data_IF_171694238971
#
_entry.id   IF_171694238971
#
_cell.length_a   1.000
_cell.length_b   1.000
_cell.length_c   1.000
_cell.angle_alpha   90.00
_cell.angle_beta   90.00
_cell.angle_gamma   90.00
#
_symmetry.space_group_name_H-M   'P 1'
#
loop_
_entity.id
_entity.type
_entity.pdbx_description
1 polymer ?
#
# COMPACT_ATOMS: atom_id res chain seq x y z
N UNK A 1 19.00 10.04 -12.48
CA UNK A 1 17.95 9.40 -11.23
C UNK A 1 18.21 7.90 -11.09
N UNK A 2 18.26 7.44 -9.96
CA UNK A 2 18.44 5.65 -9.73
C UNK A 2 17.27 5.50 -9.78
N UNK A 3 16.95 4.20 -10.46
CA UNK A 3 15.38 3.68 -10.64
C UNK A 3 14.89 3.40 -9.43
N UNK A 4 13.67 3.82 -8.57
CA UNK A 4 13.55 3.64 -7.32
C UNK A 4 11.77 2.84 -7.54
N UNK A 5 11.84 1.17 -7.11
CA UNK A 5 10.44 0.52 -6.94
C UNK A 5 10.01 1.58 -5.85
N UNK A 6 8.71 2.03 -5.77
CA UNK A 6 7.86 2.49 -4.83
C UNK A 6 6.88 1.07 -4.76
N UNK A 7 6.79 0.97 -3.11
CA UNK A 7 5.69 -0.21 -3.15
C UNK A 7 4.32 -0.21 -1.60
N UNK A 8 3.63 0.16 -1.41
CA UNK A 8 2.48 -0.03 -0.53
C UNK A 8 2.12 -1.43 -0.28
N UNK A 9 2.21 -1.49 0.74
CA UNK A 9 1.57 -3.31 1.54
C UNK A 9 1.01 -2.41 2.50
N UNK A 10 -0.60 -3.73 2.23
CA UNK A 10 -1.20 -3.31 3.60
C UNK A 10 -1.73 -4.82 4.36
N UNK A 11 -1.51 -5.14 5.42
CA UNK A 11 -2.91 -6.04 6.24
C UNK A 11 -3.79 -5.27 6.96
N UNK A 12 -4.92 -6.45 6.31
CA UNK A 12 -5.96 -6.05 7.55
C UNK A 12 -6.86 -7.57 7.96
N UNK A 13 -7.27 -6.86 9.27
CA UNK A 13 -7.81 -8.24 10.28
C UNK A 13 -8.08 -7.54 11.96
N UNK A 14 -7.91 -8.09 12.85
CA UNK A 14 -7.75 -7.94 14.65
C UNK A 14 -6.96 -7.39 14.93
N UNK A 15 -7.01 -6.90 16.23
CA UNK A 15 -5.44 -6.78 16.93
C UNK A 15 -4.77 -7.51 16.92
N UNK A 16 -5.14 -9.07 17.21
CA UNK A 16 -4.37 -10.02 17.25
C UNK A 16 -3.63 -10.23 16.02
N UNK A 17 -4.38 -10.11 14.81
CA UNK A 17 -3.62 -10.26 13.63
C UNK A 17 -2.24 -9.45 13.58
N UNK A 18 -2.59 -8.04 14.05
CA UNK A 18 -1.68 -7.26 13.70
C UNK A 18 -0.18 -7.61 14.81
N UNK A 19 -0.76 -8.25 15.83
CA UNK A 19 0.23 -8.60 16.89
C UNK A 19 1.05 -9.68 15.99
N UNK A 20 0.04 -10.74 15.49
CA UNK A 20 0.86 -11.40 14.80
C UNK A 20 1.99 -11.04 13.63
N UNK A 21 1.24 -9.96 12.83
CA UNK A 21 2.37 -9.66 11.77
C UNK A 21 3.70 -9.11 12.51
N UNK A 22 3.21 -8.70 13.72
CA UNK A 22 4.92 -7.85 14.69
C UNK A 22 5.64 -8.58 15.31
N UNK A 23 4.94 -9.94 15.98
CA UNK A 23 5.99 -11.38 16.15
C UNK A 23 6.10 -11.62 15.12
N UNK A 24 5.82 -12.03 14.08
CA UNK A 24 6.49 -12.70 12.54
C UNK A 24 7.89 -11.64 11.81
N UNK A 25 7.51 -10.77 12.25
CA UNK A 25 8.62 -9.38 11.69
C UNK A 25 10.07 -9.66 12.75
N UNK A 26 9.32 -9.85 13.94
CA UNK A 26 10.75 -10.10 15.08
C UNK A 26 10.95 -11.32 14.88
N UNK A 27 10.56 -12.18 15.03
CA UNK A 27 10.93 -14.03 14.50
C UNK A 27 11.55 -13.77 13.46
N UNK A 28 11.45 -13.61 12.43
CA UNK A 28 12.49 -13.58 10.89
C UNK A 28 13.56 -13.51 11.54
N UNK A 29 14.18 -12.18 12.36
CA UNK A 29 15.64 -11.79 12.44
C UNK A 29 15.80 -12.23 14.00
N UNK A 30 15.05 -13.72 14.38
CA UNK A 30 15.58 -13.92 16.29
C UNK A 30 15.33 -12.50 16.81
N UNK A 31 14.80 -11.83 16.57
CA UNK A 31 14.36 -10.72 17.70
C UNK A 31 13.28 -10.61 18.34
N UNK A 32 12.30 -11.74 18.14
CA UNK A 32 11.28 -12.13 19.09
C UNK A 32 11.64 -12.43 20.65
N UNK A 33 12.06 -11.92 21.88
CA UNK A 33 11.80 -12.09 22.98
C UNK A 33 10.73 -12.52 23.10
N UNK A 34 10.67 -13.68 24.02
CA UNK A 34 9.27 -14.31 24.59
C UNK A 34 9.41 -14.49 26.44
N UNK A 35 8.93 -13.67 26.99
CA UNK A 35 8.87 -13.47 28.04
C UNK A 35 8.07 -14.72 28.69
N UNK A 36 9.22 -15.09 29.68
CA UNK A 36 8.88 -16.43 30.67
C UNK A 36 7.53 -16.31 32.02
N UNK A 37 8.00 -14.66 32.54
CA UNK A 37 7.09 -14.49 33.60
C UNK A 37 6.30 -13.80 34.05
N UNK A 38 5.45 -13.75 32.34
CA UNK A 38 4.15 -12.64 32.23
C UNK A 38 3.20 -13.08 30.86
N UNK A 39 2.29 -12.68 31.02
CA UNK A 39 2.03 -12.59 29.66
C UNK A 39 2.48 -11.84 28.39
N UNK A 40 2.08 -13.18 27.40
CA UNK A 40 2.33 -12.12 25.98
C UNK A 40 2.86 -10.67 25.90
N UNK A 41 3.51 -10.36 24.90
CA UNK A 41 3.68 -9.05 24.37
C UNK A 41 2.45 -8.48 23.96
N UNK A 42 1.93 -7.40 24.37
CA UNK A 42 0.80 -6.74 23.73
C UNK A 42 1.26 -6.28 22.57
N UNK A 43 0.44 -5.31 21.49
CA UNK A 43 0.52 -5.24 20.24
C UNK A 43 1.42 -3.89 20.32
N UNK A 44 0.84 -2.93 21.12
CA UNK A 44 1.99 -1.62 21.33
C UNK A 44 3.69 -2.52 21.99
N UNK A 45 3.67 -3.36 22.56
CA UNK A 45 5.30 -3.70 23.09
C UNK A 45 5.96 -4.23 21.77
N UNK A 46 5.05 -5.20 20.84
CA UNK A 46 5.34 -5.61 20.14
C UNK A 46 6.35 -4.38 18.66
N UNK A 47 5.27 -3.87 18.55
CA UNK A 47 5.57 -2.77 17.34
C UNK A 47 6.58 -1.27 17.95
N UNK A 48 6.65 -1.53 19.26
CA UNK A 48 8.08 -0.80 19.81
C UNK A 48 8.63 -1.31 19.89
N UNK A 49 8.90 -2.84 19.67
CA UNK A 49 10.62 -3.39 19.50
C UNK A 49 10.62 -3.62 18.32
N UNK A 50 9.59 -3.91 17.35
CA UNK A 50 9.76 -3.57 15.20
C UNK A 50 10.65 -2.30 15.44
N UNK A 51 9.97 -0.80 15.84
CA UNK A 51 10.43 0.62 15.49
C UNK A 51 12.09 0.50 15.85
N UNK A 52 12.14 -0.11 17.44
CA UNK A 52 13.76 0.18 18.15
C UNK A 52 14.48 -0.50 16.93
N UNK A 53 14.42 -1.53 16.37
CA UNK A 53 15.30 -2.42 15.74
C UNK A 53 15.66 -2.11 14.08
N UNK A 54 14.16 -1.47 13.87
CA UNK A 54 14.45 -0.67 12.71
C UNK A 54 14.69 -0.09 12.31
N UNK A 55 14.98 1.47 13.80
CA UNK A 55 15.91 2.35 13.46
C UNK A 55 17.17 2.43 14.11
N UNK A 56 17.24 1.03 14.54
CA UNK A 56 19.04 0.68 14.87
C UNK A 56 19.75 0.58 13.32
N UNK A 57 19.02 0.18 12.15
CA UNK A 57 19.39 -0.20 10.87
C UNK A 57 19.11 0.89 9.89
N UNK A 58 17.96 1.25 10.08
CA UNK A 58 17.57 1.91 9.12
C UNK A 58 17.45 3.62 9.75
N UNK A 59 17.65 4.22 10.77
CA UNK A 59 17.35 5.52 11.01
C UNK A 59 16.23 5.82 11.41
N UNK A 60 15.99 6.71 12.24
CA UNK A 60 15.17 7.78 13.34
C UNK A 60 13.53 7.51 13.05
N UNK A 61 13.50 7.74 11.49
CA UNK A 61 12.09 7.41 10.69
C UNK A 61 12.01 6.23 10.56
N UNK A 62 12.54 4.85 10.56
CA UNK A 62 12.55 3.73 9.94
C UNK A 62 11.32 3.13 10.82
N UNK A 63 10.33 2.62 10.55
CA UNK A 63 8.60 2.08 11.04
C UNK A 63 9.30 0.27 11.15
N UNK A 64 10.01 0.17 10.35
CA UNK A 64 10.13 -1.98 10.15
C UNK A 64 11.91 -1.51 9.29
N UNK A 65 12.60 -2.99 9.36
CA UNK A 65 13.93 -3.32 8.57
C UNK A 65 12.96 -4.33 7.98
N UNK A 66 13.62 -3.60 6.35
CA UNK A 66 12.68 -5.26 5.07
C UNK A 66 13.41 -6.57 5.51
N UNK A 67 14.58 -6.53 6.18
CA UNK A 67 15.02 -8.02 6.25
C UNK A 67 14.14 -8.91 7.36
N UNK A 68 12.90 -8.23 8.39
CA UNK A 68 11.72 -8.25 8.71
C UNK A 68 11.14 -9.12 7.90
N UNK A 69 10.63 -8.68 6.48
CA UNK A 69 9.66 -9.37 5.97
C UNK A 69 9.53 -10.64 5.56
N UNK A 70 11.00 -10.77 5.46
CA UNK A 70 10.96 -12.36 5.46
C UNK A 70 12.40 -13.10 5.84
N UNK A 71 12.94 -14.66 6.42
CA UNK A 71 14.32 -15.17 6.73
C UNK A 71 15.31 -14.53 6.05
N UNK A 72 15.07 -14.73 4.08
CA UNK A 72 15.24 -14.66 3.45
C UNK A 72 14.98 -13.73 2.20
N UNK A 73 15.42 -12.29 1.78
CA UNK A 73 14.49 -12.04 1.02
C UNK A 73 15.33 -12.16 -0.23
N UNK A 74 13.99 -11.78 -0.80
CA UNK A 74 14.69 -11.60 -2.51
C UNK A 74 14.71 -10.21 -2.85
N UNK A 75 14.10 -9.06 -2.22
CA UNK A 75 13.93 -8.34 -2.88
C UNK A 75 14.90 -7.24 -1.77
N UNK A 76 14.60 -5.85 -1.98
CA UNK A 76 15.41 -4.84 -1.30
C UNK A 76 14.40 -3.63 -0.80
N UNK A 77 14.98 -3.03 0.50
CA UNK A 77 14.55 -1.38 0.44
C UNK A 77 15.55 -0.64 0.93
N UNK A 78 15.16 0.25 1.03
CA UNK A 78 16.52 1.64 1.67
C UNK A 78 15.44 1.52 2.62
N UNK A 79 16.23 1.14 3.89
CA UNK A 79 15.70 0.98 5.04
C UNK A 79 15.39 2.53 5.67
N UNK A 80 15.93 3.67 5.47
CA UNK A 80 15.57 4.87 5.44
C UNK A 80 14.35 5.40 5.05
N UNK A 81 13.74 4.73 4.27
CA UNK A 81 12.10 4.96 3.68
C UNK A 81 10.88 3.97 4.22
N UNK A 82 11.85 2.94 4.65
CA UNK A 82 10.79 2.04 5.11
C UNK A 82 9.91 2.46 6.49
N UNK A 83 8.42 2.87 6.04
CA UNK A 83 7.69 3.59 6.93
C UNK A 83 6.39 2.18 8.02
N UNK A 84 6.27 2.11 8.44
CA UNK A 84 5.34 1.04 9.28
C UNK A 84 4.62 1.57 10.17
N UNK A 85 2.92 1.77 9.48
CA UNK A 85 2.04 2.19 10.41
C UNK A 85 1.07 1.14 10.69
N UNK A 86 0.43 1.00 12.48
CA UNK A 86 -0.93 0.17 12.80
C UNK A 86 -1.63 0.77 13.11
N UNK A 87 -2.61 1.05 12.74
CA UNK A 87 -4.13 2.11 12.91
C UNK A 87 -5.54 0.88 13.06
N UNK A 88 -6.29 1.71 13.77
CA UNK A 88 -7.69 0.94 14.15
C UNK A 88 -8.74 1.91 13.29
N UNK A 89 -8.86 1.42 12.33
CA UNK A 89 -9.66 2.11 11.18
C UNK A 89 -11.67 2.30 11.72
N UNK A 90 -12.02 3.42 11.30
CA UNK A 90 -13.63 3.35 11.86
C UNK A 90 -14.57 2.37 11.49
N UNK A 91 -14.31 1.31 10.96
CA UNK A 91 -14.82 0.43 10.40
C UNK A 91 -14.71 -0.94 11.52
N UNK A 92 -13.67 -0.64 12.74
CA UNK A 92 -13.38 -1.45 13.31
C UNK A 92 -12.30 -2.78 13.43
N UNK A 93 -11.70 -2.84 12.41
CA UNK A 93 -10.65 -3.00 11.68
C UNK A 93 -9.58 -2.34 12.39
N UNK A 94 -8.46 -3.36 12.07
CA UNK A 94 -7.08 -3.03 12.46
C UNK A 94 -6.56 -3.12 11.18
N UNK A 95 -5.44 -2.29 10.75
CA UNK A 95 -4.53 -2.25 9.65
C UNK A 95 -3.23 -2.23 10.08
N UNK A 96 -2.00 -3.22 9.08
CA UNK A 96 -0.92 -2.72 9.91
C UNK A 96 0.09 -2.44 8.06
N UNK A 97 0.23 -1.02 7.74
CA UNK A 97 0.25 -0.46 6.22
C UNK A 97 2.03 -0.16 6.31
N UNK A 98 2.73 -0.88 5.09
CA UNK A 98 3.93 -1.00 5.17
C UNK A 98 4.71 0.04 4.04
N UNK A 99 5.42 0.67 4.05
CA UNK A 99 5.40 1.88 2.90
C UNK A 99 7.26 1.36 2.70
N UNK A 100 7.69 2.07 1.03
CA UNK A 100 9.28 1.73 1.31
C UNK A 100 9.23 1.90 -0.55
N UNK A 101 10.78 2.24 -0.87
CA UNK A 101 11.39 2.38 -1.69
C UNK A 101 12.41 1.46 -2.28
N UNK A 102 13.18 0.53 -2.92
CA UNK A 102 13.55 -0.36 -3.35
C UNK A 102 14.26 -0.15 -4.48
N UNK A 103 15.44 -0.71 -4.93
CA UNK A 103 16.28 -0.75 -6.20
C UNK A 103 15.83 -1.77 -6.91
N UNK A 104 15.51 -2.95 -6.33
CA UNK A 104 15.26 -4.02 -7.54
C UNK A 104 13.16 -3.76 -7.61
N UNK A 105 12.32 -4.84 -8.50
CA UNK A 105 11.69 -5.13 -8.46
C UNK A 105 10.76 -5.65 -7.15
N UNK A 106 9.47 -5.30 -7.20
CA UNK A 106 8.31 -5.53 -5.94
C UNK A 106 8.72 -7.08 -6.21
N UNK A 107 8.74 -7.81 -5.04
CA UNK A 107 8.89 -9.50 -4.88
C UNK A 107 8.05 -9.37 -4.10
N UNK A 108 6.96 -10.10 -4.21
CA UNK A 108 6.04 -10.71 -3.74
C UNK A 108 5.88 -11.74 -2.71
N UNK A 109 6.94 -12.42 -3.41
CA UNK A 109 7.16 -13.86 -2.44
C UNK A 109 7.78 -13.27 -1.18
N UNK A 110 8.49 -12.39 -0.79
CA UNK A 110 8.93 -11.78 0.41
C UNK A 110 7.27 -11.42 1.22
N UNK A 111 6.98 -11.22 1.01
CA UNK A 111 5.45 -10.23 1.13
C UNK A 111 4.31 -11.84 1.90
N UNK A 112 4.53 -12.34 0.67
CA UNK A 112 3.60 -13.65 0.55
C UNK A 112 4.16 -14.83 1.99
N UNK A 113 5.42 -14.46 2.29
CA UNK A 113 6.01 -15.46 2.92
C UNK A 113 5.54 -14.57 4.41
N UNK A 114 5.64 -13.61 4.38
CA UNK A 114 5.11 -12.60 5.74
C UNK A 114 3.87 -13.10 6.07
N UNK A 115 2.94 -12.59 5.15
CA UNK A 115 1.34 -13.18 5.11
C UNK A 115 1.51 -14.95 5.73
N UNK A 116 1.91 -15.47 5.58
CA UNK A 116 1.55 -17.43 5.23
C UNK A 116 2.12 -17.46 6.83
N UNK A 117 3.01 -16.77 7.42
CA UNK A 117 3.89 -16.98 8.68
C UNK A 117 3.09 -16.27 9.75
N UNK A 118 2.63 -15.40 9.54
CA UNK A 118 1.91 -14.17 10.59
C UNK A 118 0.10 -14.85 10.78
N UNK A 119 0.22 -16.30 10.28
CA UNK A 119 -1.01 -16.92 10.78
C UNK A 119 -2.48 -16.83 9.91
N UNK A 120 -2.59 -16.10 8.88
CA UNK A 120 -3.89 -15.81 8.19
C UNK A 120 -3.78 -14.01 8.52
N UNK A 121 -3.79 -12.89 7.76
CA UNK A 121 -4.29 -11.57 7.60
C UNK A 121 -4.11 -11.38 6.09
N UNK A 122 -5.22 -11.03 5.66
CA UNK A 122 -5.60 -10.37 4.24
C UNK A 122 -4.02 -9.05 3.84
N UNK A 123 -3.52 -9.51 2.63
CA UNK A 123 -2.45 -8.63 2.95
C UNK A 123 -3.17 -7.65 1.16
N UNK A 124 -2.64 -7.11 0.66
CA UNK A 124 -2.79 -6.24 -0.08
C UNK A 124 -1.44 -5.63 -0.61
N UNK A 125 -0.98 -5.69 -2.03
CA UNK A 125 0.16 -4.47 -1.92
C UNK A 125 -0.13 -3.97 -3.33
N UNK A 126 0.02 -2.53 -3.43
CA UNK A 126 0.03 -1.55 -4.67
C UNK A 126 1.55 -1.47 -4.49
N UNK A 127 2.47 -1.83 -5.76
CA UNK A 127 3.84 -1.17 -6.43
C UNK A 127 3.78 -0.89 -8.09
N UNK A 128 4.83 0.38 -7.84
CA UNK A 128 5.11 0.82 -9.23
C UNK A 128 6.45 1.10 -9.34
N UNK A 129 7.39 0.98 -10.64
CA UNK A 129 8.92 1.30 -10.54
C UNK A 129 9.04 2.61 -11.49
N UNK A 130 9.63 3.33 -11.27
CA UNK A 130 10.15 4.53 -12.11
C UNK A 130 9.80 4.03 -13.65
N UNK A 131 10.09 3.10 -14.40
CA UNK A 131 9.63 2.91 -15.61
C UNK A 131 8.42 2.31 -15.33
N UNK A 132 6.97 2.90 -16.67
CA UNK A 132 6.41 2.26 -16.58
C UNK A 132 5.95 1.31 -17.21
N UNK A 133 6.95 0.73 -17.70
CA UNK A 133 6.66 -0.75 -18.96
C UNK A 133 6.42 -1.89 -17.94
N UNK A 134 7.45 -2.33 -16.57
CA UNK A 134 7.93 -3.68 -16.10
C UNK A 134 7.45 -4.48 -14.90
N UNK A 135 6.83 -3.15 -14.04
CA UNK A 135 6.99 -3.59 -13.05
C UNK A 135 5.74 -3.26 -11.94
N UNK A 136 4.75 -2.92 -12.36
CA UNK A 136 3.66 -2.13 -11.49
C UNK A 136 2.31 -3.32 -11.55
N UNK A 137 1.80 -2.67 -10.17
CA UNK A 137 0.20 -3.26 -10.05
C UNK A 137 -0.21 -3.32 -8.64
N UNK A 138 -1.29 -4.15 -8.38
CA UNK A 138 -1.51 -3.94 -7.52
C UNK A 138 -1.79 -5.83 -7.75
N UNK A 139 -1.04 -6.48 -5.84
CA UNK A 139 -1.27 -7.70 -5.63
C UNK A 139 -2.09 -7.68 -4.63
N UNK A 140 -2.59 -9.07 -4.77
CA UNK A 140 -3.38 -9.22 -3.63
C UNK A 140 -3.29 -10.72 -2.61
N UNK A 141 -3.10 -10.65 -1.65
CA UNK A 141 -2.71 -11.86 -0.81
C UNK A 141 -3.63 -12.73 0.29
N UNK A 142 -3.95 -13.95 -0.44
CA UNK A 142 -5.13 -14.82 0.42
C UNK A 142 -5.36 -16.01 0.42
N UNK A 143 -5.07 -16.73 0.98
CA UNK A 143 -4.72 -18.14 1.47
C UNK A 143 -3.50 -18.53 0.78
N UNK A 144 -2.89 -17.71 0.23
CA UNK A 144 -1.30 -18.37 -0.35
C UNK A 144 -1.43 -17.79 -1.57
N UNK A 145 -1.77 -17.19 -2.33
CA UNK A 145 -1.84 -17.16 -3.54
C UNK A 145 -1.52 -15.67 -3.52
N UNK A 146 -1.35 -14.96 -4.70
CA UNK A 146 -0.65 -13.24 -5.48
C UNK A 146 -1.79 -13.75 -6.55
N UNK A 147 -2.40 -12.78 -6.96
CA UNK A 147 -2.95 -12.21 -7.37
C UNK A 147 -2.75 -10.50 -8.01
N UNK A 148 -2.52 -10.78 -9.37
CA UNK A 148 -2.05 -9.33 -9.91
C UNK A 148 -3.78 -8.46 -10.81
N UNK A 149 -3.87 -7.34 -10.26
CA UNK A 149 -4.49 -6.93 -11.18
C UNK A 149 -4.39 -5.95 -11.90
N UNK A 150 -4.31 -5.92 -13.48
CA UNK A 150 -3.57 -4.92 -14.44
C UNK A 150 -4.29 -3.88 -14.75
N UNK A 151 -5.69 -3.90 -14.10
CA UNK A 151 -6.43 -2.72 -14.93
C UNK A 151 -6.21 -1.64 -14.47
N UNK A 152 -5.27 -1.06 -13.46
CA UNK A 152 -5.31 -0.23 -12.98
C UNK A 152 -3.74 0.62 -12.89
N UNK A 153 -2.80 -0.48 -13.40
CA UNK A 153 -1.55 0.02 -13.94
C UNK A 153 -0.87 1.39 -14.14
N UNK A 154 -1.82 2.27 -14.90
CA UNK A 154 -1.44 3.65 -15.19
C UNK A 154 -2.20 4.28 -13.81
N UNK A 155 -2.92 4.50 -12.81
CA UNK A 155 -3.29 5.08 -11.64
C UNK A 155 -2.40 4.45 -10.89
N UNK A 156 -1.82 3.54 -10.34
CA UNK A 156 -0.55 3.31 -9.29
C UNK A 156 0.61 3.48 -9.69
N UNK A 157 0.62 3.81 -11.24
CA UNK A 157 2.06 4.84 -11.28
C UNK A 157 2.10 5.94 -11.11
N UNK A 158 1.21 6.64 -11.21
CA UNK A 158 0.53 8.00 -10.85
C UNK A 158 0.49 8.26 -9.44
N UNK A 159 -0.13 7.04 -9.43
CA UNK A 159 0.25 7.66 -7.46
C UNK A 159 1.04 7.67 -6.71
N UNK A 160 1.75 6.67 -6.91
CA UNK A 160 2.83 5.81 -6.21
C UNK A 160 4.41 6.55 -6.52
N UNK A 161 4.53 7.61 -7.81
CA UNK A 161 5.32 7.84 -8.54
C UNK A 161 5.58 9.15 -8.28
N UNK A 162 4.09 9.85 -8.82
CA UNK A 162 4.00 11.31 -8.71
C UNK A 162 3.58 12.17 -7.72
N UNK A 163 2.28 11.28 -6.80
CA UNK A 163 1.14 12.15 -6.08
C UNK A 163 1.66 10.99 -4.48
N UNK A 164 2.59 10.75 -4.14
CA UNK A 164 2.76 9.89 -3.23
C UNK A 164 2.45 10.24 -1.82
N UNK A 165 3.13 11.53 -1.41
CA UNK A 165 4.01 11.51 -0.52
C UNK A 165 4.13 13.52 -0.17
N UNK A 166 4.07 13.70 -1.06
CA UNK A 166 4.33 15.56 -1.22
C UNK A 166 3.60 15.89 -2.54
N UNK A 167 3.72 15.22 -4.21
CA UNK A 167 2.83 16.04 -4.61
C UNK A 167 4.14 16.31 -5.58
N UNK A 168 4.45 16.15 -6.63
CA UNK A 168 5.31 17.34 -7.63
C UNK A 168 4.68 18.20 -8.06
N UNK A 169 5.02 19.35 -8.25
CA UNK A 169 4.67 21.17 -9.14
C UNK A 169 3.74 20.28 -10.55
N UNK A 170 2.62 21.09 -10.41
CA UNK A 170 2.42 20.67 -11.96
C UNK A 170 2.59 20.85 -12.90
N UNK A 171 3.39 21.72 -13.19
CA UNK A 171 4.81 21.88 -14.55
C UNK A 171 5.62 20.11 -14.54
N UNK A 172 5.74 20.11 -13.48
CA UNK A 172 7.15 18.83 -13.40
C UNK A 172 6.42 17.52 -13.70
N UNK A 173 4.79 17.91 -12.76
CA UNK A 173 3.98 16.03 -12.90
C UNK A 173 3.64 16.56 -14.94
N UNK A 174 3.55 17.56 -15.23
CA UNK A 174 3.11 17.35 -17.16
C UNK A 174 4.48 17.47 -17.71
N UNK A 175 6.18 17.18 -17.48
CA UNK A 175 6.78 16.83 -17.99
C UNK A 175 7.10 15.23 -18.22
N UNK A 176 6.47 14.65 -16.83
CA UNK A 176 6.63 13.49 -16.96
C UNK A 176 5.17 12.61 -17.46
N UNK A 177 4.46 13.26 -17.24
CA UNK A 177 3.12 12.39 -17.87
C UNK A 177 3.18 13.00 -19.40
N UNK A 178 3.85 13.98 -20.49
CA UNK A 178 4.74 13.83 -21.58
C UNK A 178 5.29 12.29 -21.92
N UNK A 179 5.90 11.84 -20.98
CA UNK A 179 7.15 10.84 -21.17
C UNK A 179 6.09 9.69 -21.06
N UNK A 180 5.10 9.80 -20.25
CA UNK A 180 3.98 8.29 -20.09
C UNK A 180 3.27 8.37 -21.26
N UNK A 181 2.68 9.42 -22.13
CA UNK A 181 1.99 9.71 -23.20
C UNK A 181 2.35 8.84 -24.36
N UNK A 182 4.40 8.97 -24.21
CA UNK A 182 4.98 8.41 -25.59
C UNK A 182 5.08 6.67 -25.04
N UNK A 183 4.78 6.31 -24.52
CA UNK A 183 4.81 4.65 -23.41
C UNK A 183 3.29 4.20 -23.80
N UNK A 184 2.25 4.91 -23.66
CA UNK A 184 1.02 4.71 -23.61
C UNK A 184 0.55 4.28 -25.32
N UNK A 185 1.30 4.94 -25.90
CA UNK A 185 1.23 5.20 -27.25
C UNK A 185 1.82 3.86 -28.16
N UNK A 186 2.98 3.63 -27.60
CA UNK A 186 3.55 2.00 -27.90
C UNK A 186 2.62 1.10 -27.62
N UNK A 187 2.18 0.87 -26.31
CA UNK A 187 1.55 0.01 -25.53
C UNK A 187 0.51 -0.59 -25.77
N UNK A 188 -0.12 0.18 -26.79
CA UNK A 188 -1.62 -0.22 -27.59
C UNK A 188 -2.63 0.09 -25.80
N UNK A 189 -2.60 1.43 -25.21
CA UNK A 189 -3.14 1.92 -24.29
C UNK A 189 -4.50 2.69 -24.97
N UNK A 190 -5.80 2.56 -24.56
CA UNK A 190 -6.76 2.83 -24.64
C UNK A 190 -6.86 4.14 -24.07
N UNK A 191 -6.31 4.53 -23.24
CA UNK A 191 -6.55 6.41 -22.81
C UNK A 191 -5.49 7.31 -23.02
N UNK A 192 -6.04 8.33 -22.70
CA UNK A 192 -5.08 9.28 -23.34
C UNK A 192 -4.83 9.97 -21.94
N UNK A 193 -3.88 10.94 -22.17
CA UNK A 193 -3.41 11.24 -20.65
C UNK A 193 -4.96 12.12 -19.87
N UNK A 194 -5.83 12.96 -20.23
CA UNK A 194 -6.58 13.35 -19.63
C UNK A 194 -7.61 12.39 -18.89
N UNK A 195 -8.15 11.33 -19.87
CA UNK A 195 -8.88 10.08 -19.04
C UNK A 195 -8.20 9.49 -18.37
N UNK A 196 -7.06 8.99 -18.07
CA UNK A 196 -6.07 8.78 -17.00
C UNK A 196 -5.97 9.83 -16.22
N UNK A 197 -5.98 10.73 -16.12
CA UNK A 197 -5.39 11.45 -14.53
C UNK A 197 -7.45 11.82 -14.20
N UNK A 198 -8.34 11.99 -15.01
CA UNK A 198 -9.79 11.84 -14.06
C UNK A 198 -9.86 10.60 -14.08
N UNK A 199 -9.45 9.06 -14.31
CA UNK A 199 -9.62 7.98 -14.08
C UNK A 199 -8.67 7.62 -12.72
N UNK A 200 -7.79 8.46 -12.56
CA UNK A 200 -7.47 8.96 -11.31
C UNK A 200 -8.42 9.13 -9.73
N UNK A 201 -8.57 10.86 -10.43
CA UNK A 201 -9.65 11.77 -9.80
C UNK A 201 -10.78 10.75 -9.24
N UNK A 202 -12.28 10.24 -10.29
CA UNK A 202 -13.10 9.33 -9.72
C UNK A 202 -12.69 8.47 -9.22
N UNK A 203 -11.39 7.45 -9.67
CA UNK A 203 -11.21 6.57 -8.60
C UNK A 203 -10.92 6.97 -6.82
N UNK A 204 -10.39 8.05 -6.77
CA UNK A 204 -9.80 8.54 -5.38
C UNK A 204 -11.50 9.08 -4.95
N UNK A 205 -11.85 9.73 -5.58
CA UNK A 205 -13.71 9.95 -5.36
C UNK A 205 -14.36 8.62 -5.32
N UNK A 206 -14.54 8.00 -5.68
CA UNK A 206 -15.20 6.52 -5.35
C UNK A 206 -14.23 5.75 -4.03
N UNK A 207 -13.07 5.61 -3.87
CA UNK A 207 -12.49 5.39 -2.59
C UNK A 207 -12.81 5.82 -1.26
N UNK A 208 -12.75 7.21 -1.40
CA UNK A 208 -13.43 8.19 -0.28
C UNK A 208 -14.77 8.02 0.07
N UNK A 209 -15.65 7.90 -0.90
CA UNK A 209 -17.02 7.50 -0.30
C UNK A 209 -17.57 6.08 -0.13
N UNK A 210 -16.56 5.06 -0.04
CA UNK A 210 -16.38 3.97 1.34
C UNK A 210 -16.06 4.37 2.44
N UNK A 211 -15.20 5.00 2.35
CA UNK A 211 -14.88 5.39 4.32
C UNK A 211 -15.24 6.51 4.71
N UNK A 212 -16.33 7.33 3.70
CA UNK A 212 -17.25 8.37 4.61
C UNK A 212 -18.36 7.39 5.20
N UNK A 213 -18.74 6.33 5.21
CA UNK A 213 -19.54 5.27 5.88
C UNK A 213 -19.35 4.16 6.69
N UNK A 214 -18.22 4.35 8.28
CA UNK A 214 -17.63 3.41 8.39
C UNK A 214 -19.15 2.59 9.30
N UNK A 215 -20.27 3.11 9.73
CA UNK A 215 -21.13 2.38 10.34
C UNK A 215 -21.89 1.41 9.05
N UNK A 216 -22.15 2.05 7.83
CA UNK A 216 -22.53 0.87 6.86
C UNK A 216 -21.69 -0.21 6.75
N UNK A 217 -20.31 0.27 6.43
CA UNK A 217 -19.51 -0.98 6.21
C UNK A 217 -18.99 -1.86 7.78
N UNK A 218 -19.44 -1.53 8.81
CA UNK A 218 -19.83 -2.31 10.23
C UNK A 218 -20.58 -3.22 10.06
N UNK A 219 -22.20 -2.21 9.88
CA UNK A 219 -23.37 -3.47 9.45
C UNK A 219 -22.96 -4.83 8.60
N UNK A 220 -22.22 -4.49 7.31
CA UNK A 220 -22.19 -4.82 6.59
C UNK A 220 -21.00 -6.37 6.84
N UNK A 221 -20.66 -5.71 7.52
CA UNK A 221 -19.37 -6.63 8.27
C UNK A 221 -20.00 -7.90 9.10
N UNK A 222 -20.87 -6.92 10.14
CA UNK A 222 -21.98 -8.41 10.62
C UNK A 222 -22.50 -8.96 10.29
N UNK A 223 -23.03 -8.46 9.39
CA UNK A 223 -24.10 -9.11 8.48
C UNK A 223 -23.67 -10.75 7.74
N UNK A 224 -22.59 -10.11 7.23
CA UNK A 224 -21.47 -10.80 6.45
C UNK A 224 -21.08 -12.50 7.27
N UNK A 225 -20.66 -11.89 8.67
CA UNK A 225 -20.22 -13.03 10.17
C UNK A 225 -21.37 -13.71 10.31
N UNK A 226 -22.47 -13.45 10.76
CA UNK A 226 -23.89 -13.81 11.16
C UNK A 226 -23.94 -15.10 9.34
N UNK A 227 -24.11 -14.70 8.66
CA UNK A 227 -24.31 -15.28 7.58
C UNK A 227 -23.10 -16.72 7.22
N UNK A 228 -22.25 -16.30 7.55
CA UNK A 228 -21.10 -17.06 7.10
C UNK A 228 -20.77 -16.64 5.50
N UNK A 229 -21.01 -15.19 5.48
CA UNK A 229 -20.42 -15.11 3.70
C UNK A 229 -19.14 -14.46 3.86
N UNK A 230 -18.23 -15.68 3.45
CA UNK A 230 -16.77 -15.32 3.78
C UNK A 230 -16.38 -14.61 2.40
N UNK A 231 -17.19 -14.26 1.23
CA UNK A 231 -16.68 -13.52 0.21
C UNK A 231 -16.98 -12.30 0.37
N UNK A 232 -18.37 -11.78 1.11
CA UNK A 232 -18.82 -10.96 1.41
C UNK A 232 -17.78 -9.87 2.33
N UNK A 233 -17.05 -10.63 3.06
CA UNK A 233 -16.19 -10.38 4.36
C UNK A 233 -15.08 -9.59 3.44
N UNK A 234 -14.53 -10.64 2.70
CA UNK A 234 -13.46 -10.01 2.19
C UNK A 234 -13.68 -9.27 1.26
N UNK A 235 -14.89 -9.04 0.28
CA UNK A 235 -14.62 -7.56 0.02
C UNK A 235 -14.38 -6.39 0.50
N UNK A 236 -15.43 -6.78 1.67
CA UNK A 236 -14.62 -5.17 3.20
C UNK A 236 -13.69 -4.98 3.34
N UNK A 237 -12.62 -6.53 3.59
CA UNK A 237 -11.43 -6.04 4.18
C UNK A 237 -11.04 -5.19 2.96
N UNK A 238 -10.98 -5.45 1.94
CA UNK A 238 -10.45 -4.94 0.28
C UNK A 238 -10.43 -3.76 0.17
N UNK A 239 -11.86 -3.07 0.52
CA UNK A 239 -12.35 -1.58 0.67
C UNK A 239 -11.49 -1.13 1.62
N UNK A 240 -11.45 -1.59 3.30
CA UNK A 240 -10.60 -0.74 3.98
C UNK A 240 -9.47 -1.03 3.92
N UNK A 241 -8.72 -2.17 2.88
CA UNK A 241 -7.40 -2.30 2.73
C UNK A 241 -6.69 -1.24 1.44
N UNK A 242 -7.64 -0.61 0.39
CA UNK A 242 -7.80 0.45 -0.90
C UNK A 242 -7.72 1.86 0.04
N UNK A 243 -8.50 2.21 0.74
CA UNK A 243 -8.34 3.27 1.50
C UNK A 243 -7.23 3.68 1.96
N UNK A 244 -6.61 2.50 3.10
CA UNK A 244 -5.60 2.71 3.47
C UNK A 244 -4.16 2.95 2.39
N UNK A 245 -4.29 2.01 1.42
CA UNK A 245 -3.23 2.03 0.38
C UNK A 245 -3.17 3.29 -0.48
N UNK A 246 -4.37 3.97 -0.85
CA UNK A 246 -4.61 5.12 -1.51
C UNK A 246 -4.23 6.29 -0.50
N UNK A 247 -3.89 5.93 1.00
CA UNK A 247 -3.57 6.68 1.72
C UNK A 247 -5.13 8.31 1.94
N UNK A 248 -6.52 8.04 2.45
CA UNK A 248 -7.08 8.59 1.94
C UNK A 248 -7.47 9.85 2.99
N UNK A 249 -6.89 9.89 3.61
CA UNK A 249 -6.76 10.87 4.59
C UNK A 249 -6.02 12.11 4.11
N UNK A 250 -5.28 11.74 2.80
CA UNK A 250 -4.73 13.10 2.17
C UNK A 250 -5.39 13.44 0.47
N UNK A 251 -6.17 12.82 1.09
CA UNK A 251 -6.91 12.73 -0.47
C UNK A 251 -7.23 14.22 -0.84
N UNK A 252 -7.91 15.06 0.49
CA UNK A 252 -8.27 16.42 -0.53
C UNK A 252 -6.90 16.89 -1.14
N UNK A 253 -5.81 17.35 -0.78
CA UNK A 253 -4.48 17.33 -1.45
C UNK A 253 -4.45 16.55 -2.52
N UNK A 254 -4.29 15.45 -2.85
CA UNK A 254 -4.39 14.67 -4.31
C UNK A 254 -5.24 15.06 -4.69
N UNK A 255 -6.78 15.15 -4.61
CA UNK A 255 -7.21 15.79 -5.90
C UNK A 255 -7.15 17.10 -6.12
N UNK A 256 -6.69 18.19 -5.34
CA UNK A 256 -6.46 19.03 -5.60
C UNK A 256 -4.70 19.34 -6.55
N UNK A 257 -4.20 18.42 -6.32
CA UNK A 257 -2.84 18.18 -7.37
C UNK A 257 -3.38 17.59 -8.57
N UNK A 258 -4.01 16.44 -8.39
CA UNK A 258 -4.31 15.98 -9.64
C UNK A 258 -4.83 16.83 -10.48
N UNK A 259 -6.13 17.18 -10.17
CA UNK A 259 -7.24 18.78 -11.01
C UNK A 259 -5.68 19.53 -11.14
N UNK A 260 -5.04 20.12 -10.48
CA UNK A 260 -3.96 20.99 -11.01
C UNK A 260 -3.01 20.52 -12.35
N UNK A 261 -3.09 19.66 -12.17
CA UNK A 261 -1.92 18.97 -13.42
C UNK A 261 -2.89 18.53 -14.51
N UNK A 262 -4.05 18.50 -14.40
CA UNK A 262 -4.90 18.25 -15.32
C UNK A 262 -5.38 19.38 -16.23
N UNK A 263 -5.32 20.72 -15.41
CA UNK A 263 -5.30 22.21 -15.88
C UNK A 263 -4.30 22.75 -16.54
N UNK A 264 -2.87 22.17 -16.04
CA UNK A 264 -2.32 22.42 -16.66
C UNK A 264 -1.44 21.73 -18.20
N UNK A 265 -1.71 20.23 -18.26
CA UNK A 265 -1.79 19.61 -19.13
C UNK A 265 -2.65 20.25 -20.27
N UNK A 266 -3.64 20.88 -19.52
CA UNK A 266 -4.78 20.95 -21.00
C UNK A 266 -4.26 22.81 -21.40
N UNK A 267 -3.52 23.34 -20.55
CA UNK A 267 -3.16 24.76 -21.47
C UNK A 267 -1.72 24.24 -22.25
N UNK A 268 -1.14 23.16 -21.80
CA UNK A 268 -0.19 23.54 -22.96
C UNK A 268 -0.89 22.33 -23.69
N UNK A 269 -1.47 21.60 -24.11
CA UNK A 269 -2.06 21.11 -25.16
C UNK A 269 -3.25 21.16 -25.31
N UNK A 270 -3.71 22.38 -25.87
CA UNK A 270 -4.99 22.63 -26.52
C UNK A 270 -5.37 22.31 -27.38
N UNK A 271 -6.82 21.32 -27.24
CA UNK A 271 -7.90 21.16 -28.46
C UNK A 271 -7.66 21.25 -29.68
#
# INVERSE_FOLDING_TARGET
MKELHRARVVAIGSEEDMAAVCRTLLANCDWLEIPDDRPPYSLEELRQQVKKHAEELGGEESGFYYGMVARYTYGDADNRTCRFEIARQPSGLWTACFHYDGETPFQSEDWLYLHEHAGRVPMLAIHACADFAADKGMTVFTGGQTLDEWSQMAEIWFWLMEQYEIGNPPEEAVQHLKKLEGIMRQSDFDMTIPELLRGCIDHLNDVMAHTNQPDALRRLMDECAERKDYQGLFVVQCQVAETVLWDCTHVDLWLANLESILREWQKENPA
#
